data_IF_449170664794
#
_entry.id   IF_449170664794
#
_cell.length_a   1.000
_cell.length_b   1.000
_cell.length_c   1.000
_cell.angle_alpha   90.00
_cell.angle_beta   90.00
_cell.angle_gamma   90.00
#
_symmetry.space_group_name_H-M   'P 1'
#
loop_
_entity.id
_entity.type
_entity.pdbx_description
1 polymer ?
#
# COMPACT_ATOMS: atom_id res chain seq x y z
N UNK A 1 67.90 26.05 29.55
CA UNK A 1 66.70 26.10 30.09
C UNK A 1 65.96 26.54 28.32
N UNK A 2 65.60 25.77 27.82
CA UNK A 2 64.52 24.72 27.63
C UNK A 2 63.26 25.74 26.63
N UNK A 3 63.02 25.58 25.63
CA UNK A 3 62.68 26.17 24.33
C UNK A 3 60.98 25.24 25.09
N UNK A 4 59.95 25.90 25.22
CA UNK A 4 59.01 25.67 25.64
C UNK A 4 57.93 25.38 23.99
N UNK A 5 57.96 24.26 23.42
CA UNK A 5 56.64 23.52 22.78
C UNK A 5 55.21 24.31 22.70
N UNK A 6 54.81 25.06 21.99
CA UNK A 6 53.16 25.34 21.52
C UNK A 6 52.70 24.11 21.63
N UNK A 7 52.06 23.73 22.81
CA UNK A 7 50.92 22.77 22.69
C UNK A 7 49.64 23.03 22.12
N UNK A 8 49.57 22.40 20.75
CA UNK A 8 48.13 22.83 19.98
C UNK A 8 47.09 22.41 20.73
N UNK A 9 46.28 23.37 20.88
CA UNK A 9 44.35 23.07 21.13
C UNK A 9 44.09 22.22 20.25
N UNK A 10 43.83 20.97 20.60
CA UNK A 10 43.09 19.99 19.82
C UNK A 10 41.62 20.74 19.49
N UNK A 11 41.03 20.82 19.11
CA UNK A 11 39.38 21.31 19.25
C UNK A 11 38.87 20.38 18.19
N UNK A 12 38.12 19.59 18.82
CA UNK A 12 36.82 18.60 18.51
C UNK A 12 35.96 18.52 17.43
N UNK A 13 35.38 19.94 17.36
CA UNK A 13 34.85 20.59 16.30
C UNK A 13 35.40 20.72 15.25
N UNK A 14 36.51 20.96 14.93
CA UNK A 14 37.16 21.57 13.62
C UNK A 14 37.59 20.13 12.78
N UNK A 15 38.16 18.94 13.83
CA UNK A 15 38.02 17.72 13.09
C UNK A 15 36.50 17.37 12.75
N UNK A 16 35.84 17.39 13.47
CA UNK A 16 34.38 17.07 12.89
C UNK A 16 34.17 18.08 11.61
N UNK A 17 34.02 19.07 11.57
CA UNK A 17 34.37 19.87 10.40
C UNK A 17 35.36 19.69 9.54
N UNK A 18 36.55 19.01 9.37
CA UNK A 18 37.13 18.62 8.13
C UNK A 18 36.79 17.39 7.63
N UNK A 19 36.08 16.45 8.30
CA UNK A 19 35.40 15.58 7.50
C UNK A 19 34.30 15.42 6.89
N UNK A 20 33.98 16.36 7.57
CA UNK A 20 32.02 16.77 6.42
C UNK A 20 32.64 17.20 5.35
N UNK A 21 33.72 18.28 5.34
CA UNK A 21 33.49 19.11 4.04
C UNK A 21 34.49 17.60 3.24
N UNK A 22 35.50 17.25 3.33
CA UNK A 22 35.77 15.93 2.81
C UNK A 22 35.09 14.88 2.05
N UNK A 23 34.02 14.92 3.12
CA UNK A 23 32.99 13.72 2.21
C UNK A 23 32.01 14.78 1.01
N UNK A 24 31.84 16.06 1.59
CA UNK A 24 31.12 16.60 0.20
C UNK A 24 31.53 16.84 -0.99
N UNK A 25 33.36 17.20 -0.82
CA UNK A 25 33.79 17.45 -2.28
C UNK A 25 33.71 16.12 -2.25
N UNK A 26 33.69 14.76 -1.84
CA UNK A 26 33.55 13.12 -2.76
C UNK A 26 32.42 13.46 -3.55
N UNK A 27 31.10 13.93 -2.75
CA UNK A 27 30.04 13.50 -3.25
C UNK A 27 29.79 14.52 -4.65
N UNK A 28 30.00 16.05 -4.50
CA UNK A 28 30.79 16.73 -5.66
C UNK A 28 31.09 16.24 -6.95
N UNK A 29 32.21 15.40 -6.65
CA UNK A 29 33.12 14.90 -8.02
C UNK A 29 32.42 14.16 -8.54
N UNK A 30 31.23 13.05 -7.68
CA UNK A 30 30.59 11.62 -8.49
C UNK A 30 29.33 12.50 -9.76
N UNK A 31 29.00 13.90 -9.28
CA UNK A 31 27.92 14.41 -10.25
C UNK A 31 28.57 15.13 -11.24
N UNK A 32 29.82 15.44 -11.58
CA UNK A 32 30.49 16.15 -12.53
C UNK A 32 31.12 15.06 -13.46
N UNK A 33 30.87 14.15 -13.92
CA UNK A 33 30.94 13.13 -15.10
C UNK A 33 30.01 13.67 -16.74
N UNK A 34 30.27 14.38 -17.43
CA UNK A 34 29.80 14.43 -18.82
C UNK A 34 29.90 13.33 -19.75
N UNK A 35 29.18 12.61 -19.97
CA UNK A 35 29.46 11.55 -21.08
C UNK A 35 29.05 12.10 -22.19
N UNK A 36 29.59 12.51 -23.57
CA UNK A 36 29.55 13.16 -24.47
C UNK A 36 28.54 12.05 -25.02
N UNK A 37 27.65 12.87 -25.75
CA UNK A 37 26.31 13.11 -27.21
C UNK A 37 26.97 11.76 -28.48
N UNK A 38 26.04 11.47 -29.07
CA UNK A 38 26.58 10.84 -30.37
C UNK A 38 24.42 10.56 -30.68
N UNK A 39 24.27 12.11 -31.96
CA UNK A 39 22.97 11.80 -32.35
C UNK A 39 23.14 11.08 -33.73
N UNK A 40 22.26 10.17 -33.92
CA UNK A 40 22.30 9.70 -35.63
C UNK A 40 21.20 10.05 -36.00
N UNK A 41 20.61 10.71 -36.75
CA UNK A 41 19.49 11.60 -37.74
C UNK A 41 19.72 9.87 -38.58
N UNK A 42 18.70 9.41 -39.38
CA UNK A 42 18.30 9.17 -40.40
C UNK A 42 17.16 8.96 -40.84
N UNK A 43 16.49 9.46 -41.62
CA UNK A 43 15.59 9.85 -42.33
C UNK A 43 15.34 8.78 -43.86
N UNK A 44 14.36 8.90 -44.66
CA UNK A 44 13.89 8.37 -45.24
C UNK A 44 13.73 6.53 -45.09
N UNK A 45 12.98 6.06 -45.51
CA UNK A 45 11.28 6.28 -46.74
C UNK A 45 10.84 5.10 -47.20
N UNK A 46 9.26 5.39 -47.27
CA UNK A 46 8.28 4.67 -47.48
C UNK A 46 8.29 3.36 -48.49
N UNK A 47 7.55 2.39 -47.72
CA UNK A 47 6.34 1.63 -48.82
C UNK A 47 5.36 0.66 -47.98
N UNK A 48 3.77 1.02 -48.27
CA UNK A 48 3.07 0.42 -48.46
C UNK A 48 2.58 0.15 -50.21
N UNK A 49 2.00 -0.47 -50.85
CA UNK A 49 0.91 -1.37 -50.08
C UNK A 49 0.97 -3.09 -51.11
N UNK A 50 0.37 -3.41 -51.42
CA UNK A 50 -1.40 -3.74 -51.12
C UNK A 50 -2.03 -5.38 -51.03
N UNK A 51 -3.12 -5.59 -50.41
CA UNK A 51 -4.41 -6.26 -49.93
C UNK A 51 -4.42 -7.48 -50.73
N UNK A 52 -5.23 -8.66 -50.60
CA UNK A 52 -5.68 -10.06 -50.72
C UNK A 52 -4.88 -11.06 -50.92
N UNK A 53 -5.80 -12.05 -50.30
CA UNK A 53 -6.10 -13.49 -50.30
C UNK A 53 -6.65 -14.20 -49.16
N UNK A 54 -8.37 -14.42 -48.66
CA UNK A 54 -8.43 -15.08 -48.05
C UNK A 54 -8.94 -16.20 -49.00
N UNK A 55 -9.21 -17.44 -49.19
CA UNK A 55 -9.16 -18.44 -48.47
C UNK A 55 -8.42 -19.88 -48.20
N UNK A 56 -7.83 -20.37 -47.31
CA UNK A 56 -7.99 -21.85 -47.41
C UNK A 56 -7.79 -22.22 -46.34
N UNK A 57 -9.20 -23.06 -46.00
CA UNK A 57 -10.15 -23.93 -44.85
C UNK A 57 -8.88 -25.10 -45.05
N UNK A 58 -8.62 -25.23 -44.04
CA UNK A 58 -7.72 -26.49 -43.36
C UNK A 58 -8.68 -26.80 -41.80
N UNK A 59 -9.38 -28.08 -41.69
CA UNK A 59 -10.19 -28.33 -40.62
C UNK A 59 -9.05 -27.88 -39.46
N UNK A 60 -10.10 -27.78 -38.30
CA UNK A 60 -10.06 -27.81 -36.75
C UNK A 60 -9.20 -29.02 -35.99
N UNK A 61 -7.97 -28.74 -36.09
CA UNK A 61 -7.52 -29.09 -35.00
C UNK A 61 -8.04 -29.10 -33.96
N UNK A 62 -8.57 -29.79 -33.18
CA UNK A 62 -9.31 -29.82 -31.85
C UNK A 62 -9.02 -29.02 -31.07
N UNK A 63 -8.98 -28.17 -30.51
CA UNK A 63 -8.34 -27.36 -29.30
C UNK A 63 -8.78 -28.18 -27.79
N UNK A 64 -8.03 -28.49 -27.18
CA UNK A 64 -8.91 -28.46 -26.09
C UNK A 64 -9.71 -27.44 -25.45
N UNK A 65 -10.66 -27.50 -24.77
CA UNK A 65 -11.65 -26.69 -24.40
C UNK A 65 -11.02 -25.75 -23.71
N UNK A 66 -10.51 -24.27 -24.10
CA UNK A 66 -9.88 -22.80 -23.23
C UNK A 66 -11.08 -22.67 -22.44
N UNK A 67 -10.53 -23.23 -21.24
CA UNK A 67 -11.36 -23.30 -19.82
C UNK A 67 -10.97 -21.60 -19.80
N UNK A 68 -12.09 -21.06 -19.79
CA UNK A 68 -12.65 -19.43 -19.47
C UNK A 68 -11.60 -18.79 -18.70
N UNK A 69 -10.68 -18.09 -19.04
CA UNK A 69 -9.70 -17.12 -17.60
C UNK A 69 -10.53 -17.34 -16.57
N UNK A 70 -10.32 -17.44 -15.59
CA UNK A 70 -11.03 -17.62 -14.45
C UNK A 70 -10.98 -15.88 -14.09
N UNK A 71 -12.25 -15.05 -14.21
CA UNK A 71 -12.19 -13.85 -13.70
C UNK A 71 -11.86 -13.22 -12.75
N UNK A 72 -10.31 -13.28 -13.06
CA UNK A 72 -9.50 -13.08 -11.71
C UNK A 72 -10.43 -11.94 -10.75
N UNK A 73 -10.69 -12.29 -10.32
CA UNK A 73 -11.49 -11.09 -8.80
C UNK A 73 -10.44 -10.55 -7.91
N UNK A 74 -9.29 -10.42 -8.80
CA UNK A 74 -7.72 -9.64 -8.43
C UNK A 74 -8.06 -8.28 -8.81
N UNK A 75 -7.97 -7.06 -8.08
CA UNK A 75 -8.24 -5.69 -8.50
C UNK A 75 -6.77 -5.32 -9.65
N UNK A 76 -7.59 -4.33 -10.45
CA UNK A 76 -6.61 -4.39 -11.76
C UNK A 76 -5.34 -3.50 -11.09
N UNK A 77 -4.96 -3.10 -10.28
CA UNK A 77 -4.02 -2.81 -10.03
C UNK A 77 -3.20 -3.64 -9.69
N UNK A 78 -3.05 -4.77 -9.53
CA UNK A 78 -2.42 -6.12 -9.36
C UNK A 78 -1.51 -6.33 -10.73
N UNK A 79 -2.21 -5.42 -11.75
CA UNK A 79 -1.21 -6.10 -12.82
C UNK A 79 -0.62 -4.83 -13.47
N UNK A 80 -0.03 -3.66 -12.58
CA UNK A 80 0.59 -2.79 -13.27
C UNK A 80 1.93 -2.19 -12.02
N UNK A 81 2.86 -0.99 -12.02
CA UNK A 81 3.52 -0.98 -11.21
C UNK A 81 2.20 0.22 -10.39
N UNK A 82 2.49 0.64 -9.01
CA UNK A 82 1.18 1.59 -8.29
C UNK A 82 1.96 1.80 -6.93
N UNK A 83 1.75 3.06 -6.35
CA UNK A 83 2.11 3.38 -5.44
C UNK A 83 1.19 2.81 -4.07
N UNK A 84 1.51 2.55 -2.98
CA UNK A 84 0.71 2.21 -1.62
C UNK A 84 1.66 2.90 -0.19
N UNK A 85 0.39 2.82 0.27
CA UNK A 85 0.99 3.96 1.56
C UNK A 85 0.93 3.03 2.64
N UNK A 86 1.80 3.28 3.22
CA UNK A 86 2.79 2.11 4.41
C UNK A 86 1.88 2.76 5.46
N UNK A 87 1.67 1.87 6.61
CA UNK A 87 0.91 2.21 8.11
C UNK A 87 1.30 0.98 8.96
N UNK A 88 1.30 1.50 10.72
CA UNK A 88 1.61 0.68 11.35
C UNK A 88 -0.02 0.50 12.13
N UNK A 89 -0.16 -0.85 12.52
CA UNK A 89 -0.91 -1.11 13.07
C UNK A 89 -0.72 -2.28 14.66
N UNK A 90 -0.87 -1.78 15.85
CA UNK A 90 -0.34 -2.59 16.92
C UNK A 90 1.20 -3.36 16.68
N UNK A 91 1.81 -2.73 15.69
CA UNK A 91 3.65 -2.78 15.70
C UNK A 91 3.48 -3.87 14.36
N UNK A 92 2.44 -4.01 13.57
CA UNK A 92 2.86 -4.54 12.22
C UNK A 92 2.62 -3.51 11.46
N UNK A 93 3.26 -3.47 10.33
CA UNK A 93 3.38 -2.74 8.92
C UNK A 93 3.02 -3.16 7.88
N UNK A 94 1.49 -2.50 7.87
CA UNK A 94 0.56 -2.54 6.18
C UNK A 94 1.01 -2.00 5.29
N UNK A 95 0.58 -2.29 4.22
CA UNK A 95 0.66 -1.27 3.38
C UNK A 95 -0.49 -1.88 2.24
N UNK A 96 -1.44 -0.41 1.77
CA UNK A 96 -2.64 -0.45 1.00
C UNK A 96 -2.39 0.25 -0.36
N UNK A 97 -2.70 0.21 -1.61
CA UNK A 97 -2.89 0.85 -2.82
C UNK A 97 -3.30 2.38 -2.76
N UNK A 98 -2.54 3.65 -2.75
CA UNK A 98 -3.23 4.81 -3.06
C UNK A 98 -4.57 5.09 -3.64
N UNK A 99 -4.35 4.01 -4.63
CA UNK A 99 -5.66 4.12 -5.79
C UNK A 99 -7.49 3.63 -4.87
N UNK A 100 -6.98 2.68 -4.06
CA UNK A 100 -8.52 2.15 -3.15
C UNK A 100 -8.62 3.27 -2.09
N UNK A 101 -7.55 3.97 -1.78
CA UNK A 101 -7.36 5.25 -0.76
C UNK A 101 -8.36 6.14 -1.34
N UNK A 102 -9.20 6.81 0.13
CA UNK A 102 -9.89 8.12 0.20
C UNK A 102 -9.33 9.40 0.67
N UNK A 103 -9.41 9.69 1.77
CA UNK A 103 -8.55 10.73 3.02
C UNK A 103 -8.28 9.93 4.07
N UNK A 104 -7.42 10.85 4.90
CA UNK A 104 -6.51 10.43 5.82
C UNK A 104 -7.16 11.57 7.00
N UNK A 105 -7.58 11.16 7.75
CA UNK A 105 -7.97 11.99 8.76
C UNK A 105 -6.96 11.79 10.21
N UNK A 106 -6.99 12.32 10.60
CA UNK A 106 -6.22 12.32 12.36
C UNK A 106 -7.48 12.37 13.17
N UNK A 107 -7.35 11.22 13.98
CA UNK A 107 -8.45 11.07 15.01
C UNK A 107 -8.72 12.32 15.91
N UNK A 108 -9.41 13.64 15.75
CA UNK A 108 -9.29 14.62 16.86
C UNK A 108 -10.79 14.64 16.77
N UNK A 109 -11.51 14.00 16.21
CA UNK A 109 -12.97 13.85 16.78
C UNK A 109 -13.46 12.55 17.26
N UNK A 110 -14.17 12.50 18.43
CA UNK A 110 -14.73 11.03 18.77
C UNK A 110 -15.72 10.27 18.19
N UNK A 111 -15.24 9.08 17.59
CA UNK A 111 -15.94 8.01 16.97
C UNK A 111 -17.52 7.48 18.21
N UNK A 112 -18.70 7.70 17.18
CA UNK A 112 -19.96 7.50 18.34
C UNK A 112 -20.16 5.84 17.89
N UNK A 113 -19.95 5.31 18.94
CA UNK A 113 -20.04 3.94 19.25
C UNK A 113 -21.34 3.54 19.21
N UNK A 114 -21.48 1.91 18.35
CA UNK A 114 -22.99 1.44 17.98
C UNK A 114 -23.35 0.72 18.71
N UNK A 115 -24.47 0.22 19.66
CA UNK A 115 -24.61 -0.72 20.24
C UNK A 115 -25.10 -2.04 19.50
N UNK A 116 -24.42 -3.46 19.82
CA UNK A 116 -25.09 -4.48 19.18
C UNK A 116 -24.54 -4.61 17.60
N UNK A 117 -23.29 -4.02 17.35
CA UNK A 117 -22.52 -4.47 16.56
C UNK A 117 -21.01 -5.31 17.15
N UNK A 118 -20.54 -6.30 16.20
CA UNK A 118 -19.51 -7.05 16.74
C UNK A 118 -18.19 -5.90 16.73
N UNK A 119 -17.39 -6.62 17.53
CA UNK A 119 -16.44 -5.59 18.32
C UNK A 119 -15.33 -5.31 17.19
N UNK A 120 -15.24 -5.62 16.10
CA UNK A 120 -14.55 -5.02 15.31
C UNK A 120 -14.71 -3.54 14.34
N UNK A 121 -15.81 -3.47 14.94
CA UNK A 121 -16.73 -1.95 14.84
C UNK A 121 -16.60 -1.10 15.83
N UNK A 122 -16.02 0.02 15.64
CA UNK A 122 -15.55 1.25 16.26
C UNK A 122 -16.67 2.07 16.60
N UNK A 123 -17.55 2.14 15.49
CA UNK A 123 -18.51 3.48 15.32
C UNK A 123 -18.77 3.95 13.99
N UNK A 124 -19.54 5.12 14.22
CA UNK A 124 -19.29 6.14 13.09
C UNK A 124 -18.68 7.35 13.71
N UNK A 125 -17.96 8.15 12.53
CA UNK A 125 -16.96 9.51 12.81
C UNK A 125 -17.77 9.94 11.65
N UNK A 126 -18.31 11.63 11.62
CA UNK A 126 -18.83 12.25 11.02
C UNK A 126 -17.85 13.02 10.30
N UNK A 127 -17.53 13.19 8.92
CA UNK A 127 -16.69 14.16 8.98
C UNK A 127 -17.77 14.96 7.73
N UNK A 128 -16.85 15.89 6.68
CA UNK A 128 -17.47 16.54 6.32
C UNK A 128 -18.39 16.45 5.05
N UNK A 129 -17.20 14.73 4.36
CA UNK A 129 -17.91 14.66 3.01
C UNK A 129 -18.77 13.19 3.58
N UNK A 130 -19.64 13.20 5.15
CA UNK A 130 -20.70 12.41 5.09
C UNK A 130 -20.18 11.44 6.85
N UNK A 131 -20.91 10.44 6.70
CA UNK A 131 -20.85 9.48 8.02
C UNK A 131 -19.86 8.21 7.78
N UNK A 132 -18.48 8.14 8.23
CA UNK A 132 -17.77 7.13 7.90
C UNK A 132 -17.69 6.26 8.99
N UNK A 133 -17.77 4.84 9.07
CA UNK A 133 -17.95 3.40 9.53
C UNK A 133 -16.40 3.13 9.68
N UNK A 134 -16.08 3.16 11.19
CA UNK A 134 -15.35 2.62 10.77
C UNK A 134 -14.25 1.81 12.18
N UNK A 135 -13.72 0.80 11.81
CA UNK A 135 -13.50 -0.58 12.07
C UNK A 135 -12.04 -0.60 12.68
N UNK A 136 -11.61 -1.39 13.53
CA UNK A 136 -10.59 -1.75 14.48
C UNK A 136 -9.70 -2.51 13.31
N UNK A 137 -9.03 -1.95 13.14
CA UNK A 137 -7.56 -2.89 12.06
C UNK A 137 -7.02 -3.64 12.89
N UNK A 138 -6.44 -3.59 13.90
CA UNK A 138 -5.61 -4.26 14.48
C UNK A 138 -6.23 -5.54 14.68
N UNK A 139 -7.94 -5.62 15.39
CA UNK A 139 -8.78 -6.63 15.62
C UNK A 139 -8.47 -7.81 14.10
N UNK A 140 -9.11 -7.05 12.90
CA UNK A 140 -9.48 -7.53 11.82
C UNK A 140 -7.84 -8.13 11.55
N UNK A 141 -6.66 -7.65 11.35
CA UNK A 141 -5.82 -8.39 10.59
C UNK A 141 -4.79 -9.38 11.99
N UNK A 142 -5.08 -8.91 12.93
CA UNK A 142 -4.42 -9.62 14.20
C UNK A 142 -5.40 -10.17 15.17
N UNK A 143 -6.46 -10.68 15.16
CA UNK A 143 -7.95 -11.21 16.11
C UNK A 143 -6.68 -11.36 17.17
N UNK A 144 -5.90 -12.52 17.10
CA UNK A 144 -5.38 -13.31 17.88
C UNK A 144 -4.33 -12.46 18.86
N UNK A 145 -3.30 -11.32 18.97
CA UNK A 145 -2.83 -10.63 19.37
C UNK A 145 -3.19 -9.47 20.11
N UNK A 146 -4.87 -9.08 19.47
CA UNK A 146 -5.38 -8.02 19.97
C UNK A 146 -5.29 -7.48 21.35
N UNK A 147 -5.05 -6.62 21.94
CA UNK A 147 -5.43 -5.94 23.40
C UNK A 147 -6.55 -4.37 23.25
N UNK A 148 -7.17 -4.48 24.22
CA UNK A 148 -8.03 -3.71 23.98
C UNK A 148 -7.61 -1.52 24.39
N UNK A 149 -5.79 -1.85 25.16
CA UNK A 149 -5.37 -0.63 24.90
C UNK A 149 -4.53 -0.22 23.46
N UNK A 150 -4.99 -1.10 22.91
CA UNK A 150 -4.71 -0.50 21.58
C UNK A 150 -5.29 0.62 20.51
N UNK A 151 -6.64 0.18 21.38
CA UNK A 151 -8.05 1.30 20.99
C UNK A 151 -7.12 2.88 21.11
N UNK A 152 -6.82 3.00 22.71
CA UNK A 152 -6.29 4.56 22.83
C UNK A 152 -5.16 4.87 22.19
N UNK A 153 -4.45 4.02 21.39
CA UNK A 153 -3.36 4.26 20.54
C UNK A 153 -3.79 4.88 19.01
N UNK A 154 -4.79 4.68 18.06
CA UNK A 154 -5.50 4.63 17.57
C UNK A 154 -5.66 6.36 17.34
N UNK A 155 -4.70 6.82 16.14
CA UNK A 155 -4.44 8.39 16.20
C UNK A 155 -5.06 8.42 14.29
N UNK A 156 -5.64 7.61 13.52
CA UNK A 156 -5.31 8.05 12.15
C UNK A 156 -7.00 7.68 11.72
N UNK A 157 -7.48 7.59 11.20
CA UNK A 157 -8.84 7.32 10.07
C UNK A 157 -8.75 7.20 8.86
N UNK A 158 -8.66 6.03 7.95
CA UNK A 158 -8.40 5.93 6.48
C UNK A 158 -9.58 5.67 5.93
N UNK A 159 -10.01 6.59 5.31
CA UNK A 159 -11.40 6.03 4.67
C UNK A 159 -10.57 5.57 3.32
N UNK A 160 -12.01 4.45 2.74
CA UNK A 160 -12.01 3.43 1.49
C UNK A 160 -12.50 4.54 0.62
N UNK A 161 -11.94 4.30 -0.51
CA UNK A 161 -12.50 4.66 -1.89
C UNK A 161 -14.01 4.71 -2.46
N UNK A 162 -14.67 5.28 -2.54
CA UNK A 162 -16.10 4.29 -2.96
C UNK A 162 -16.80 3.50 -1.95
N UNK A 163 -16.70 3.51 -0.83
CA UNK A 163 -17.48 3.20 0.43
C UNK A 163 -17.54 3.86 1.35
N UNK A 164 -18.31 3.57 2.41
CA UNK A 164 -18.27 4.62 3.87
C UNK A 164 -17.51 4.23 5.06
N UNK A 165 -16.70 2.99 4.65
CA UNK A 165 -15.94 2.13 5.66
C UNK A 165 -13.99 2.61 5.57
N UNK A 166 -14.29 2.88 6.83
CA UNK A 166 -12.63 3.73 7.06
C UNK A 166 -11.90 2.85 7.85
N UNK A 167 -10.54 2.74 8.07
CA UNK A 167 -9.66 1.42 8.63
C UNK A 167 -8.70 2.90 9.71
N UNK A 168 -9.03 2.36 10.98
CA UNK A 168 -8.56 2.90 12.52
C UNK A 168 -7.11 2.11 12.60
N UNK A 169 -6.07 3.30 12.23
CA UNK A 169 -4.66 3.05 12.86
C UNK A 169 -3.86 3.73 13.38
N UNK A 170 -2.87 3.61 13.83
CA UNK A 170 -1.80 4.07 14.79
C UNK A 170 -1.04 4.93 14.20
N UNK A 171 -0.41 4.53 13.02
CA UNK A 171 0.43 5.76 12.59
C UNK A 171 0.42 5.77 11.19
N UNK A 172 0.48 6.51 10.35
CA UNK A 172 0.73 6.70 9.18
C UNK A 172 2.12 7.01 8.80
N UNK A 173 2.80 6.54 7.82
CA UNK A 173 4.02 6.47 6.98
C UNK A 173 4.33 7.25 5.31
N UNK A 174 5.14 6.89 5.01
CA UNK A 174 5.52 7.28 3.58
C UNK A 174 4.80 6.55 2.41
N UNK A 175 4.67 6.92 1.11
CA UNK A 175 4.22 6.21 0.38
C UNK A 175 5.26 5.92 -0.61
N UNK A 176 5.09 4.34 -1.40
CA UNK A 176 6.13 3.37 -1.52
C UNK A 176 5.62 3.19 -3.37
N UNK A 177 6.56 3.20 -4.20
CA UNK A 177 6.04 2.51 -5.49
C UNK A 177 6.48 1.16 -5.38
N UNK A 178 6.00 0.63 -5.59
CA UNK A 178 5.71 -0.89 -6.12
C UNK A 178 4.97 -1.59 -7.14
N UNK A 179 6.31 -2.72 -7.21
CA UNK A 179 6.63 -3.26 -8.81
C UNK A 179 5.82 -4.33 -8.39
N UNK A 180 5.51 -5.51 -9.40
CA UNK A 180 4.64 -6.89 -9.18
C UNK A 180 5.83 -7.74 -9.11
N UNK A 181 7.29 -7.63 -8.41
CA UNK A 181 8.24 -8.24 -8.69
C UNK A 181 8.57 -8.11 -7.32
N UNK A 182 8.61 -6.89 -6.52
CA UNK A 182 8.55 -6.56 -5.31
C UNK A 182 7.67 -7.34 -4.52
N UNK A 183 6.53 -8.17 -4.66
CA UNK A 183 5.09 -8.63 -3.98
C UNK A 183 4.98 -9.75 -4.02
N UNK A 184 5.06 -10.53 -2.74
CA UNK A 184 4.82 -12.27 -3.04
C UNK A 184 3.53 -12.63 -3.11
N UNK A 185 2.73 -12.06 -4.26
CA UNK A 185 1.02 -12.77 -4.05
C UNK A 185 1.07 -13.88 -3.03
N UNK A 186 -0.22 -13.83 -2.90
CA UNK A 186 -0.68 -14.86 -2.61
C UNK A 186 -1.80 -15.90 -3.56
N UNK A 187 -1.78 -16.96 -3.81
CA UNK A 187 -2.99 -17.54 -4.79
C UNK A 187 -3.97 -17.87 -4.16
N UNK A 188 -4.13 -18.62 -2.57
CA UNK A 188 -4.97 -18.73 -1.77
C UNK A 188 -5.85 -17.98 -1.30
N UNK A 189 -7.01 -17.45 -1.77
CA UNK A 189 -7.97 -16.20 -0.84
C UNK A 189 -8.62 -17.51 0.21
N UNK A 190 -7.95 -17.67 0.82
CA UNK A 190 -8.11 -18.61 2.77
C UNK A 190 -9.46 -17.38 3.38
N UNK A 191 -9.13 -17.94 4.54
CA UNK A 191 -10.02 -16.84 5.95
C UNK A 191 -9.67 -15.56 5.75
N UNK A 192 -8.15 -15.11 4.91
CA UNK A 192 -7.82 -13.71 4.82
C UNK A 192 -7.59 -13.42 3.61
N UNK A 193 -8.99 -13.31 2.73
CA UNK A 193 -9.04 -12.81 1.46
C UNK A 193 -8.51 -11.39 1.52
N UNK A 194 -8.67 -10.19 2.46
CA UNK A 194 -8.16 -9.13 2.41
C UNK A 194 -6.34 -9.20 2.12
N UNK A 195 -6.09 -10.24 2.49
CA UNK A 195 -4.36 -10.18 1.98
C UNK A 195 -3.67 -10.62 0.84
N UNK A 196 -3.48 -9.64 0.07
CA UNK A 196 -3.36 -9.67 -1.42
C UNK A 196 -2.38 -10.35 -1.54
N UNK A 197 -0.64 -9.99 -0.05
CA UNK A 197 0.37 -10.77 -0.41
C UNK A 197 1.47 -10.15 0.36
N UNK A 198 2.52 -10.06 0.11
CA UNK A 198 3.66 -9.29 1.57
C UNK A 198 4.88 -8.45 0.49
N UNK A 199 4.47 -7.48 0.95
CA UNK A 199 5.90 -6.58 -0.01
C UNK A 199 7.13 -7.25 0.66
N UNK A 200 8.24 -7.79 -0.18
CA UNK A 200 9.59 -8.30 -0.08
C UNK A 200 10.30 -7.00 0.73
N UNK A 201 10.54 -6.17 0.36
CA UNK A 201 11.39 -4.97 0.78
C UNK A 201 11.26 -4.19 2.00
N UNK A 202 10.24 -4.28 2.31
CA UNK A 202 9.04 -3.63 3.26
C UNK A 202 9.32 -4.65 4.52
N UNK A 203 9.35 -6.08 4.33
CA UNK A 203 8.28 -6.85 5.48
C UNK A 203 6.86 -6.20 5.59
N UNK A 204 6.44 -6.07 4.58
CA UNK A 204 4.81 -5.40 5.29
C UNK A 204 3.44 -6.13 4.53
N UNK A 205 2.64 -6.23 5.28
CA UNK A 205 1.29 -7.13 3.95
C UNK A 205 0.20 -6.03 3.64
N UNK A 206 0.53 -6.72 2.55
CA UNK A 206 -0.29 -5.88 1.38
C UNK A 206 -1.36 -6.21 1.66
N UNK A 207 -2.88 -5.33 1.83
CA UNK A 207 -4.18 -5.11 1.96
C UNK A 207 -4.71 -5.35 0.45
N UNK A 208 -6.09 -5.97 0.58
CA UNK A 208 -7.00 -6.18 -0.95
C UNK A 208 -8.02 -5.29 0.01
N UNK A 209 -8.25 -4.14 -0.32
CA UNK A 209 -9.30 -3.18 0.42
C UNK A 209 -10.63 -3.84 -0.05
N UNK A 210 -10.76 -3.76 -1.73
CA UNK A 210 -12.04 -4.28 -2.01
C UNK A 210 -12.36 -5.60 -1.39
N UNK A 211 -11.47 -6.02 -1.03
CA UNK A 211 -12.20 -7.92 -1.05
C UNK A 211 -12.01 -7.43 0.69
N UNK A 212 -11.78 -6.54 1.74
CA UNK A 212 -11.84 -6.27 3.12
C UNK A 212 -13.20 -5.28 3.49
N UNK A 213 -13.83 -4.55 2.06
CA UNK A 213 -15.11 -4.00 2.19
C UNK A 213 -16.55 -4.70 2.03
N UNK A 214 -15.94 -5.56 1.46
CA UNK A 214 -16.89 -7.01 1.09
C UNK A 214 -17.51 -7.91 2.33
N UNK A 215 -16.13 -8.23 3.15
CA UNK A 215 -15.82 -8.86 4.61
C UNK A 215 -16.78 -7.89 5.16
N UNK A 216 -16.90 -6.47 5.22
CA UNK A 216 -17.24 -5.73 6.29
C UNK A 216 -18.56 -5.88 6.01
N UNK A 217 -18.92 -5.87 5.20
CA UNK A 217 -20.46 -5.50 4.58
C UNK A 217 -21.23 -6.70 4.97
N UNK A 218 -20.48 -8.08 4.67
CA UNK A 218 -21.30 -9.32 5.02
C UNK A 218 -21.14 -9.59 6.48
N UNK A 219 -20.26 -9.02 7.66
CA UNK A 219 -20.08 -9.48 8.71
C UNK A 219 -20.85 -8.22 9.69
N UNK A 220 -21.40 -6.96 9.11
CA UNK A 220 -22.12 -6.28 9.58
C UNK A 220 -23.57 -6.85 9.50
N UNK A 221 -23.91 -7.58 8.47
CA UNK A 221 -25.13 -7.97 8.33
C UNK A 221 -25.50 -9.42 9.27
N UNK A 222 -24.32 -10.26 9.62
CA UNK A 222 -24.98 -10.78 10.55
C UNK A 222 -25.21 -10.57 11.89
N UNK A 223 -24.90 -9.52 12.50
CA UNK A 223 -24.71 -8.47 14.14
C UNK A 223 -27.06 -8.25 13.59
N UNK A 224 -27.40 -8.12 12.32
CA UNK A 224 -29.18 -8.04 12.45
C UNK A 224 -29.92 -9.30 12.49
N UNK A 225 -29.70 -10.38 12.76
CA UNK A 225 -30.67 -11.35 12.85
C UNK A 225 -30.88 -11.67 14.32
N UNK A 226 -31.16 -11.06 15.18
CA UNK A 226 -31.62 -11.44 16.50
C UNK A 226 -33.15 -10.93 16.64
N UNK A 227 -34.02 -11.74 17.22
CA UNK A 227 -35.54 -10.94 17.29
C UNK A 227 -36.61 -11.32 15.74
N UNK A 228 -37.19 -12.35 15.65
CA UNK A 228 -38.38 -12.22 14.59
C UNK A 228 -38.64 -14.34 15.25
N UNK A 229 -39.01 -14.63 16.68
CA UNK A 229 -39.57 -15.76 16.71
C UNK A 229 -40.44 -15.46 17.91
N UNK A 230 -41.70 -15.61 17.41
CA UNK A 230 -42.91 -16.57 17.86
C UNK A 230 -43.05 -15.54 19.46
N UNK A 231 -44.28 -15.03 19.10
CA UNK A 231 -45.30 -15.01 20.42
C UNK A 231 -47.15 -14.16 19.69
#
# INVERSE_FOLDING_TARGET
MSKLTKVEQYVPEQALQSYLDSMLQEAAASLAEPEPVVVATAELAVETPPVAALPRHMPLASQPPAVPPAVSDAPVWREQPFEALLFDVAGLSLAVPLLELGSIHTLDSEITPLFGQPGWFLGLLSTPAGNLKVVDTARLVMPERYRPELRDNIRYVISIQGCDWALAVHAVRESIHLTQGQIKWRSQQGKRAWLAGTVIEHMCALLDVSQLSVLLDSGSRTGKGGTSALG
#
